data_IF_017460943009
#
_entry.id   IF_017460943009
#
_cell.length_a   1.000
_cell.length_b   1.000
_cell.length_c   1.000
_cell.angle_alpha   90.00
_cell.angle_beta   90.00
_cell.angle_gamma   90.00
#
_symmetry.space_group_name_H-M   'P 1'
#
loop_
_entity.id
_entity.type
_entity.pdbx_description
1 polymer ?
#
# COMPACT_ATOMS: atom_id res chain seq x y z
N UNK A 1 -2.19 -2.39 11.62
CA UNK A 1 -0.42 -2.87 11.48
C UNK A 1 -0.25 -4.30 11.49
N UNK A 2 -0.34 -5.42 12.84
CA UNK A 2 -0.34 -6.66 12.57
C UNK A 2 -1.19 -6.89 11.80
N UNK A 3 -2.65 -6.80 11.56
CA UNK A 3 -3.61 -7.58 10.75
C UNK A 3 -3.05 -7.69 9.33
N UNK A 4 -2.88 -6.39 8.55
CA UNK A 4 -1.93 -6.12 7.44
C UNK A 4 -0.77 -6.89 7.22
N UNK A 5 0.15 -7.04 8.17
CA UNK A 5 1.41 -7.42 8.04
C UNK A 5 0.68 -9.17 7.95
N UNK A 6 0.00 -9.75 8.76
CA UNK A 6 -0.36 -11.04 8.55
C UNK A 6 -1.15 -11.23 7.41
N UNK A 7 -1.90 -10.44 6.56
CA UNK A 7 -2.52 -10.70 5.55
C UNK A 7 -1.68 -10.73 4.04
N UNK A 8 -0.47 -9.77 4.10
CA UNK A 8 0.28 -9.81 3.61
C UNK A 8 1.40 -11.07 3.51
N UNK A 9 1.41 -11.88 4.21
CA UNK A 9 2.83 -12.50 4.88
C UNK A 9 1.76 -14.30 4.20
N UNK A 10 0.76 -14.48 5.01
CA UNK A 10 0.01 -15.41 4.33
C UNK A 10 -0.56 -15.43 3.23
N UNK A 11 -0.64 -14.29 2.37
CA UNK A 11 -1.75 -14.71 1.03
C UNK A 11 -1.38 -13.50 0.55
N UNK A 12 -0.17 -12.83 0.37
CA UNK A 12 0.63 -11.95 -0.57
C UNK A 12 -1.13 -10.59 -0.74
N UNK A 13 -1.28 -10.73 -0.05
CA UNK A 13 -2.68 -9.29 0.05
C UNK A 13 -1.94 -8.00 0.78
N UNK A 14 -1.74 -6.76 -0.57
CA UNK A 14 -1.79 -6.03 -0.49
C UNK A 14 -2.51 -4.90 -0.52
N UNK A 15 -3.00 -4.05 0.38
CA UNK A 15 -4.11 -3.06 0.09
C UNK A 15 -3.24 -1.39 -0.06
N UNK A 16 -3.43 -1.41 -1.28
CA UNK A 16 -2.24 0.27 -1.84
C UNK A 16 -2.82 1.20 -1.21
N UNK A 17 -2.09 1.96 -0.73
CA UNK A 17 -2.02 3.16 0.18
C UNK A 17 -2.42 3.00 1.66
N UNK A 18 -2.70 1.68 2.36
CA UNK A 18 -2.46 1.47 3.70
C UNK A 18 -1.69 2.45 4.34
N UNK A 19 -0.43 2.21 3.75
CA UNK A 19 0.97 2.98 4.57
C UNK A 19 0.43 4.50 4.90
N UNK A 20 -0.65 5.23 4.42
CA UNK A 20 -1.10 6.60 4.73
C UNK A 20 -1.81 6.30 5.62
N UNK A 21 -2.54 5.29 6.25
CA UNK A 21 -4.07 5.15 7.22
C UNK A 21 -3.46 4.34 8.65
N UNK A 22 -2.51 3.88 8.55
CA UNK A 22 -1.98 3.05 9.65
C UNK A 22 -1.56 4.11 10.47
N UNK A 23 -0.91 3.12 11.68
CA UNK A 23 -0.94 4.24 13.27
C UNK A 23 0.31 5.28 12.75
N UNK A 24 1.32 4.94 12.49
CA UNK A 24 2.31 5.90 11.62
C UNK A 24 2.98 5.74 10.59
N UNK A 25 2.44 6.28 9.75
CA UNK A 25 2.66 6.76 8.14
C UNK A 25 3.76 6.76 7.88
N UNK A 26 4.88 7.70 9.14
CA UNK A 26 6.46 8.26 9.08
C UNK A 26 7.45 7.39 8.72
N UNK A 27 6.43 6.48 10.55
CA UNK A 27 7.96 5.43 10.62
C UNK A 27 7.47 4.45 9.59
N UNK A 28 6.41 3.49 9.35
CA UNK A 28 5.99 2.94 8.05
C UNK A 28 7.24 2.90 6.64
N UNK A 29 7.22 4.35 6.28
CA UNK A 29 7.56 4.58 4.98
C UNK A 29 8.84 5.33 4.95
N UNK A 30 9.90 5.64 5.98
CA UNK A 30 11.11 6.01 6.71
C UNK A 30 12.06 5.20 6.08
N UNK A 31 12.12 3.98 6.45
CA UNK A 31 13.21 3.21 6.14
C UNK A 31 13.41 2.76 4.49
N UNK A 32 12.06 3.02 3.45
CA UNK A 32 11.85 2.66 2.18
C UNK A 32 12.79 3.82 1.23
N UNK A 33 12.25 5.46 1.89
CA UNK A 33 12.02 6.50 1.09
C UNK A 33 13.92 6.72 0.90
N UNK A 34 13.62 6.55 -0.95
CA UNK A 34 14.99 6.98 -1.67
C UNK A 34 14.83 8.12 -1.89
N UNK A 35 13.90 8.82 -2.06
CA UNK A 35 13.74 10.80 -2.52
C UNK A 35 12.52 11.04 -1.77
N UNK A 36 12.72 12.17 -1.61
CA UNK A 36 11.37 12.83 -1.17
C UNK A 36 11.77 14.54 -1.26
N UNK A 37 10.74 15.11 -1.91
CA UNK A 37 10.82 16.61 -1.96
C UNK A 37 9.28 17.09 -1.72
N UNK A 38 9.21 18.47 -1.08
CA UNK A 38 8.43 19.38 -0.97
C UNK A 38 7.82 20.10 -2.34
N UNK A 39 7.15 20.35 -2.77
CA UNK A 39 6.78 20.88 -4.09
C UNK A 39 6.48 22.68 -3.57
N UNK A 40 5.33 22.66 -2.73
CA UNK A 40 5.00 23.70 -2.40
C UNK A 40 3.05 23.65 -1.80
N UNK A 41 1.97 24.56 -2.22
CA UNK A 41 1.11 24.57 -1.85
C UNK A 41 -0.01 24.46 -2.87
N UNK A 42 -1.46 23.95 -3.03
CA UNK A 42 -1.71 23.24 -3.95
C UNK A 42 -3.47 23.88 -3.41
N UNK A 43 -4.63 24.20 -4.36
CA UNK A 43 -5.64 24.46 -4.11
C UNK A 43 -6.63 23.89 -5.13
N UNK A 44 -6.03 22.70 -5.74
CA UNK A 44 -6.68 21.67 -6.64
C UNK A 44 -7.47 20.54 -5.95
N UNK A 45 -7.59 20.32 -4.44
CA UNK A 45 -8.26 19.38 -4.15
C UNK A 45 -9.44 19.66 -3.07
N UNK A 46 -10.61 19.65 -3.19
CA UNK A 46 -11.18 19.59 -2.14
C UNK A 46 -11.99 21.25 -1.95
N UNK A 47 -11.47 21.93 -2.24
CA UNK A 47 -11.55 23.52 -1.59
C UNK A 47 -10.23 23.49 -0.46
N UNK A 48 -9.53 22.35 -0.34
CA UNK A 48 -8.13 22.34 0.78
C UNK A 48 -7.28 23.02 0.41
N UNK A 49 -6.73 24.06 1.13
CA UNK A 49 -4.79 24.41 0.63
C UNK A 49 -4.42 22.96 1.44
N UNK A 50 -3.49 22.39 0.15
CA UNK A 50 -3.00 21.18 0.45
C UNK A 50 -1.16 21.64 -0.04
N UNK A 51 -0.38 20.87 1.14
CA UNK A 51 1.05 20.60 0.82
C UNK A 51 1.32 19.73 0.23
N UNK A 52 2.07 19.52 -1.07
CA UNK A 52 2.31 19.30 -2.15
C UNK A 52 3.56 18.30 -1.37
N UNK A 53 3.89 17.16 -1.65
CA UNK A 53 5.27 16.13 -1.56
C UNK A 53 5.23 15.67 -2.82
N UNK A 54 6.52 15.12 -3.35
CA UNK A 54 6.73 13.71 -4.26
C UNK A 54 7.68 13.62 -3.93
N UNK A 55 7.52 12.03 -3.58
CA UNK A 55 8.62 11.05 -2.87
C UNK A 55 8.83 9.86 -3.82
N UNK A 56 9.55 8.45 -3.67
CA UNK A 56 9.95 7.37 -4.21
C UNK A 56 10.13 6.41 -3.42
N UNK A 57 9.54 5.76 -3.14
CA UNK A 57 9.62 4.43 -2.06
C UNK A 57 9.03 3.11 -2.90
N UNK A 58 10.07 2.13 -2.25
CA UNK A 58 10.06 0.79 -2.75
C UNK A 58 9.65 0.35 -4.52
N UNK A 59 9.79 1.35 -5.41
CA UNK A 59 10.06 1.45 -6.53
C UNK A 59 8.51 2.22 -7.48
N UNK A 60 7.89 3.07 -6.30
CA UNK A 60 6.71 3.91 -6.71
C UNK A 60 6.86 4.99 -6.43
N UNK A 61 6.77 5.92 -7.61
CA UNK A 61 6.64 7.27 -7.18
C UNK A 61 5.34 8.07 -6.95
N UNK A 62 5.47 8.54 -6.02
CA UNK A 62 3.93 8.90 -5.30
C UNK A 62 4.09 10.84 -5.22
N UNK A 63 3.11 11.43 -6.14
CA UNK A 63 2.91 12.32 -5.35
C UNK A 63 1.48 12.75 -4.47
N UNK A 64 1.47 13.31 -3.70
CA UNK A 64 0.52 13.15 -2.59
C UNK A 64 0.18 14.78 -2.07
N UNK A 65 -0.66 14.56 -1.87
CA UNK A 65 -1.88 16.49 -1.70
C UNK A 65 -2.27 15.99 -0.18
N UNK A 66 -1.31 16.41 1.09
CA UNK A 66 -2.00 16.27 2.42
C UNK A 66 -2.55 17.77 2.80
N UNK A 67 -3.80 17.97 3.47
CA UNK A 67 -4.66 19.30 3.90
C UNK A 67 -3.25 19.88 4.51
N UNK A 68 -3.18 21.29 4.54
CA UNK A 68 -1.74 21.82 5.34
C UNK A 68 -2.47 22.13 6.58
N UNK A 69 -3.51 22.23 6.76
CA UNK A 69 -4.17 22.89 8.15
C UNK A 69 -4.36 21.20 8.61
N UNK A 70 -5.06 20.71 8.78
CA UNK A 70 -5.44 19.36 9.05
C UNK A 70 -4.65 18.02 8.81
N UNK A 71 -3.37 18.32 7.79
CA UNK A 71 -2.82 17.37 7.93
C UNK A 71 -2.88 15.79 7.34
N UNK A 72 -4.43 15.67 6.70
CA UNK A 72 -4.71 14.69 6.22
C UNK A 72 -4.61 14.56 4.98
N UNK A 73 -4.22 13.25 4.43
CA UNK A 73 -4.38 12.62 2.73
C UNK A 73 -5.19 13.06 2.08
N UNK A 74 -5.19 13.88 1.25
CA UNK A 74 -6.65 14.13 0.33
C UNK A 74 -6.21 13.49 -1.36
N UNK A 75 -5.52 13.39 -1.70
CA UNK A 75 -5.19 13.07 -3.23
C UNK A 75 -3.65 12.61 -3.19
N UNK A 76 -3.47 11.35 -4.00
CA UNK A 76 -2.61 10.43 -4.53
C UNK A 76 -1.98 10.15 -6.11
N UNK A 77 -1.30 10.70 -6.68
CA UNK A 77 -0.88 10.40 -7.88
C UNK A 77 0.22 8.89 -7.64
N UNK A 78 -0.08 7.66 -7.93
CA UNK A 78 1.30 6.99 -7.93
C UNK A 78 1.14 5.98 -9.04
N UNK A 79 2.95 5.84 -9.52
CA UNK A 79 3.27 5.52 -10.53
C UNK A 79 3.97 4.45 -10.07
N UNK A 80 4.20 3.29 -10.54
CA UNK A 80 5.06 1.96 -10.40
C UNK A 80 6.08 1.86 -10.98
N UNK A 81 7.42 2.37 -11.21
CA UNK A 81 8.31 2.48 -11.87
C UNK A 81 9.19 1.28 -12.56
N UNK A 82 8.75 -0.20 -12.35
CA UNK A 82 8.90 -1.39 -13.31
C UNK A 82 7.56 -1.70 -13.97
N UNK A 83 6.72 -0.62 -14.00
CA UNK A 83 5.49 -1.16 -14.81
C UNK A 83 5.87 -0.32 -16.46
N UNK A 84 6.30 -0.99 -17.19
CA UNK A 84 6.48 -0.79 -18.71
C UNK A 84 5.24 0.51 -19.33
N UNK A 85 4.17 0.56 -18.72
CA UNK A 85 3.19 1.07 -19.15
C UNK A 85 3.21 2.69 -18.61
N UNK A 86 3.47 2.36 -17.07
CA UNK A 86 3.74 3.77 -15.87
C UNK A 86 2.51 4.59 -15.70
N UNK A 87 1.59 3.01 -15.68
CA UNK A 87 -0.06 3.75 -15.70
C UNK A 87 0.22 4.56 -14.20
N UNK A 88 -0.83 5.80 -14.26
CA UNK A 88 -0.94 6.51 -12.95
C UNK A 88 -2.43 6.28 -12.28
N UNK A 89 -1.79 5.94 -11.45
CA UNK A 89 -2.78 4.87 -10.52
C UNK A 89 -3.36 6.60 -9.11
N UNK A 90 -4.90 7.10 -9.34
CA UNK A 90 -5.26 8.18 -8.62
C UNK A 90 -6.06 7.60 -7.58
N UNK A 91 -6.25 7.90 -6.22
CA UNK A 91 -6.52 7.99 -4.59
C UNK A 91 -7.11 9.34 -4.85
N UNK A 92 -8.09 9.39 -4.54
CA UNK A 92 -8.87 10.29 -4.24
C UNK A 92 -9.61 10.42 -2.07
N UNK A 93 -9.54 11.02 -1.08
CA UNK A 93 -9.35 10.39 0.23
C UNK A 93 -10.39 11.90 0.63
N UNK A 94 -11.63 12.06 0.94
CA UNK A 94 -12.85 12.66 1.29
C UNK A 94 -13.21 12.47 2.78
N UNK A 95 -14.36 13.40 3.22
CA UNK A 95 -14.91 12.88 4.37
C UNK A 95 -14.90 12.26 5.55
N UNK A 96 -13.08 12.84 5.71
CA UNK A 96 -12.06 12.25 6.85
C UNK A 96 -13.64 12.34 8.71
N UNK A 97 -13.92 11.11 8.92
CA UNK A 97 -14.17 11.10 10.65
C UNK A 97 -12.96 10.66 11.74
N UNK A 98 -12.26 11.11 11.96
CA UNK A 98 -11.44 11.19 12.54
C UNK A 98 -12.06 10.47 14.30
N UNK A 99 -11.31 9.98 15.06
CA UNK A 99 -11.51 9.39 16.26
C UNK A 99 -13.41 9.06 16.69
N UNK A 100 -13.94 8.44 15.17
CA UNK A 100 -15.12 7.90 15.85
C UNK A 100 -15.28 6.85 16.41
N UNK A 101 -16.11 6.42 17.40
CA UNK A 101 -16.43 5.26 17.70
C UNK A 101 -16.97 4.23 16.91
N UNK A 102 -15.85 2.86 16.80
CA UNK A 102 -16.32 1.78 15.83
C UNK A 102 -16.66 0.86 16.94
N UNK A 103 -17.27 0.39 16.92
CA UNK A 103 -17.89 -1.47 17.90
C UNK A 103 -16.97 -2.03 17.45
N UNK A 104 -16.44 -2.93 18.63
CA UNK A 104 -16.02 -4.12 18.14
C UNK A 104 -16.80 -4.93 16.92
N UNK A 105 -17.81 -5.23 16.78
CA UNK A 105 -18.81 -6.26 16.06
C UNK A 105 -19.13 -5.25 14.69
N UNK A 106 -18.46 -4.01 14.83
CA UNK A 106 -18.66 -3.20 13.25
C UNK A 106 -18.05 -4.49 11.97
N UNK A 107 -17.21 -5.15 11.78
CA UNK A 107 -16.47 -5.44 10.66
C UNK A 107 -17.19 -7.04 11.33
N UNK A 108 -17.72 -7.36 11.85
CA UNK A 108 -18.78 -9.08 11.95
C UNK A 108 -19.40 -9.20 10.93
N UNK A 109 -19.80 -10.15 10.28
CA UNK A 109 -20.31 -10.84 9.28
C UNK A 109 -20.97 -11.93 9.10
N UNK A 110 -22.39 -11.87 9.68
CA UNK A 110 -23.28 -13.00 10.08
C UNK A 110 -22.50 -14.53 8.98
N UNK A 111 -22.95 -14.00 7.51
CA UNK A 111 -22.84 -14.63 6.42
C UNK A 111 -21.52 -15.07 6.34
N UNK A 112 -20.40 -14.14 6.20
CA UNK A 112 -18.92 -14.66 6.64
C UNK A 112 -18.69 -15.76 7.52
N UNK A 113 -19.56 -15.50 8.44
CA UNK A 113 -19.11 -16.96 9.97
C UNK A 113 -19.71 -17.63 9.60
N UNK A 114 -20.75 -17.82 8.48
CA UNK A 114 -21.82 -19.19 7.66
C UNK A 114 -20.91 -19.58 6.98
N UNK A 115 -20.02 -19.23 5.87
CA UNK A 115 -19.07 -19.53 4.71
C UNK A 115 -18.42 -20.79 5.34
N UNK A 116 -18.20 -21.87 4.20
CA UNK A 116 -17.16 -22.72 4.52
C UNK A 116 -15.89 -21.86 4.45
N UNK A 117 -14.83 -22.28 5.17
CA UNK A 117 -13.41 -21.47 5.39
C UNK A 117 -12.72 -21.72 4.60
N UNK A 118 -11.94 -20.95 3.72
CA UNK A 118 -11.09 -21.30 2.96
C UNK A 118 -9.65 -20.82 3.35
N UNK A 119 -8.68 -21.42 3.55
CA UNK A 119 -7.34 -21.04 4.25
C UNK A 119 -6.44 -20.49 3.29
N UNK A 120 -6.04 -19.22 3.65
CA UNK A 120 -4.84 -18.58 2.69
C UNK A 120 -3.66 -19.27 2.05
N UNK A 121 -3.20 -18.74 0.80
CA UNK A 121 -2.24 -19.07 0.41
C UNK A 121 -1.79 -18.38 -0.78
N UNK A 122 -0.18 -18.11 -0.05
CA UNK A 122 0.26 -17.63 -0.53
C UNK A 122 1.15 -17.46 -2.64
N UNK A 123 0.45 -16.52 -3.21
CA UNK A 123 1.11 -17.43 -4.60
C UNK A 123 2.53 -17.83 -4.58
N UNK A 124 3.32 -16.88 -4.20
CA UNK A 124 4.97 -17.72 -4.29
C UNK A 124 5.45 -18.12 -3.18
N UNK A 125 4.38 -19.62 -2.99
CA UNK A 125 5.06 -19.81 -1.60
C UNK A 125 6.71 -20.20 -1.25
N UNK A 126 7.02 -19.51 -0.12
CA UNK A 126 8.43 -19.98 -0.07
C UNK A 126 9.20 -20.96 0.05
N UNK A 127 10.03 -21.89 -0.23
CA UNK A 127 10.53 -22.95 -0.59
C UNK A 127 10.28 -23.52 1.08
N UNK A 128 10.07 -24.99 1.06
CA UNK A 128 10.27 -25.17 2.41
C UNK A 128 11.71 -25.63 3.00
N UNK A 129 12.05 -25.30 4.43
CA UNK A 129 13.14 -25.71 4.97
C UNK A 129 13.61 -26.56 4.81
N UNK A 130 14.61 -26.67 4.13
CA UNK A 130 15.52 -28.02 3.23
C UNK A 130 15.15 -28.43 2.17
N UNK A 131 14.01 -27.85 0.77
CA UNK A 131 13.50 -27.86 -0.22
C UNK A 131 15.51 -27.60 -0.99
N UNK A 132 15.75 -28.90 -1.32
CA UNK A 132 17.05 -28.38 -2.20
C UNK A 132 16.46 -27.70 -3.26
N UNK A 133 17.39 -26.66 -4.15
CA UNK A 133 17.15 -25.41 -5.42
C UNK A 133 17.29 -26.12 -6.41
N UNK A 134 16.30 -26.16 -7.24
CA UNK A 134 15.81 -26.72 -8.37
C UNK A 134 17.25 -26.11 -9.59
N UNK A 135 17.58 -27.37 -9.87
CA UNK A 135 18.87 -27.63 -10.93
C UNK A 135 18.87 -26.75 -11.63
N UNK A 136 20.27 -25.47 -12.07
CA UNK A 136 20.03 -24.71 -12.92
C UNK A 136 20.12 -25.61 -14.14
N UNK A 137 18.99 -25.20 -14.58
CA UNK A 137 18.92 -25.57 -16.29
C UNK A 137 19.48 -25.44 -17.03
N UNK A 138 20.46 -26.35 -17.74
CA UNK A 138 21.28 -26.53 -18.78
C UNK A 138 21.26 -25.03 -19.98
N UNK A 139 22.17 -24.23 -20.12
CA UNK A 139 21.81 -23.19 -21.47
C UNK A 139 21.40 -23.99 -22.76
N UNK A 140 20.33 -23.02 -23.15
CA UNK A 140 19.82 -23.88 -24.73
C UNK A 140 21.25 -23.79 -25.44
N UNK A 141 21.34 -25.05 -26.42
CA UNK A 141 22.37 -24.79 -27.51
C UNK A 141 22.35 -23.96 -28.34
N UNK A 142 23.00 -22.99 -28.98
CA UNK A 142 22.85 -22.05 -29.49
C UNK A 142 23.11 -22.67 -30.88
N UNK A 143 21.72 -21.99 -31.59
CA UNK A 143 21.40 -22.36 -33.41
C UNK A 143 22.10 -21.12 -34.17
#
# INVERSE_FOLDING_TARGET
DAALEAAYHSAAIYFTFTDLIVADPYKDMAEGLTLAYYIGQSRVVGQTTTDMLAYVDKGVFVQIWIGAEDKLPRLLHAIYLDDPERLRHNLILSDWQLDAAIPADTFGSSKAASANPMPFAHPHPEPSPGAEPPAKGKPPKEQ
#
